data_IF_160752380405
#
_entry.id   IF_160752380405
#
_cell.length_a   1.000
_cell.length_b   1.000
_cell.length_c   1.000
_cell.angle_alpha   90.00
_cell.angle_beta   90.00
_cell.angle_gamma   90.00
#
_symmetry.space_group_name_H-M   'P 1'
#
loop_
_entity.id
_entity.type
_entity.pdbx_description
1 polymer ?
#
# COMPACT_ATOMS: atom_id res chain seq x y z
N UNK A 1 5.86 -16.85 -21.74
CA UNK A 1 5.13 -15.72 -21.97
C UNK A 1 3.91 -15.71 -20.66
N UNK A 2 4.63 -15.18 -19.17
CA UNK A 2 4.28 -14.29 -18.29
C UNK A 2 5.14 -14.10 -17.00
N UNK A 3 5.97 -13.56 -17.21
CA UNK A 3 6.92 -12.64 -16.00
C UNK A 3 6.29 -11.92 -15.34
N UNK A 4 4.94 -12.76 -14.21
CA UNK A 4 4.98 -11.87 -13.32
C UNK A 4 5.96 -11.64 -12.44
N UNK A 5 6.37 -11.09 -12.82
CA UNK A 5 8.10 -10.33 -11.55
C UNK A 5 7.71 -10.31 -10.28
N UNK A 6 7.40 -11.14 -9.29
CA UNK A 6 8.04 -10.76 -7.93
C UNK A 6 8.75 -10.28 -8.01
N UNK A 7 8.43 -9.09 -8.08
CA UNK A 7 9.62 -7.87 -7.66
C UNK A 7 9.58 -7.58 -6.18
N UNK A 8 10.40 -8.49 -5.61
CA UNK A 8 10.66 -8.84 -4.12
C UNK A 8 10.35 -8.17 -2.97
N UNK A 9 9.58 -8.59 -2.56
CA UNK A 9 9.39 -8.31 -1.16
C UNK A 9 10.48 -8.55 -0.16
N UNK A 10 11.53 -8.31 -0.77
CA UNK A 10 12.96 -7.86 -0.53
C UNK A 10 13.23 -6.15 -0.54
N UNK A 11 12.82 -5.30 -1.29
CA UNK A 11 12.77 -4.08 -1.57
C UNK A 11 11.80 -3.36 -0.60
N UNK A 12 10.37 -4.07 -0.41
CA UNK A 12 9.60 -3.31 0.23
C UNK A 12 9.97 -3.60 1.69
N UNK A 13 10.99 -4.83 2.01
CA UNK A 13 11.89 -5.25 3.17
C UNK A 13 13.21 -4.15 3.00
N UNK A 14 13.84 -3.53 2.07
CA UNK A 14 14.50 -2.47 2.40
C UNK A 14 14.18 -1.46 2.93
N UNK A 15 13.20 -0.58 2.30
CA UNK A 15 12.07 0.36 2.45
C UNK A 15 11.52 0.09 3.95
N UNK A 16 11.80 -1.10 4.69
CA UNK A 16 11.59 -1.02 6.30
C UNK A 16 12.47 -0.14 6.94
N UNK A 17 13.33 0.72 7.12
CA UNK A 17 14.19 1.48 7.37
C UNK A 17 13.37 2.67 6.76
N UNK A 18 12.57 2.95 5.95
CA UNK A 18 11.63 4.38 6.21
C UNK A 18 10.74 3.98 7.19
N UNK A 19 9.94 2.82 7.76
CA UNK A 19 8.97 2.52 8.66
C UNK A 19 9.67 2.74 10.00
N UNK A 20 10.66 3.86 10.23
CA UNK A 20 10.85 3.77 11.48
C UNK A 20 9.20 4.48 12.55
N UNK A 21 8.20 4.61 11.91
CA UNK A 21 7.08 4.96 12.38
C UNK A 21 6.18 3.16 12.86
N UNK A 22 6.51 1.98 12.15
CA UNK A 22 5.71 1.00 12.33
C UNK A 22 6.58 0.25 13.80
N UNK A 23 7.73 0.69 14.70
CA UNK A 23 8.13 0.65 15.70
C UNK A 23 7.18 0.70 16.85
N UNK A 24 5.94 1.80 16.47
CA UNK A 24 4.95 1.66 18.01
C UNK A 24 4.09 1.26 17.35
N UNK A 25 3.65 0.33 16.80
CA UNK A 25 2.18 0.45 16.36
C UNK A 25 2.41 -1.03 16.43
N UNK A 26 1.33 -1.37 17.53
CA UNK A 26 1.25 -2.71 18.33
C UNK A 26 0.52 -4.00 17.46
N UNK A 27 -0.19 -3.38 16.34
CA UNK A 27 -1.16 -4.00 15.93
C UNK A 27 -0.49 -4.82 14.22
N UNK A 28 -0.01 -6.12 14.94
CA UNK A 28 0.40 -7.18 13.46
C UNK A 28 -0.21 -7.10 12.51
N UNK A 29 -1.87 -6.92 12.50
CA UNK A 29 -2.23 -7.30 11.28
C UNK A 29 -2.75 -6.02 10.52
N UNK A 30 -2.25 -4.35 11.11
CA UNK A 30 -2.03 -2.97 10.69
C UNK A 30 -0.42 -3.50 9.71
N UNK A 31 0.04 -4.07 10.74
CA UNK A 31 1.42 -4.11 9.77
C UNK A 31 1.35 -4.67 7.84
N UNK A 32 0.71 -5.67 8.30
CA UNK A 32 0.49 -6.91 7.02
C UNK A 32 -0.37 -5.77 5.70
N UNK A 33 -1.49 -4.77 6.33
CA UNK A 33 -1.93 -4.23 5.04
C UNK A 33 -1.22 -3.31 4.55
N UNK A 34 -0.80 -2.30 5.37
CA UNK A 34 0.64 -1.32 4.95
C UNK A 34 1.20 -2.11 4.33
N UNK A 35 2.13 -3.36 4.57
CA UNK A 35 2.87 -3.65 3.16
C UNK A 35 2.26 -3.77 1.83
N UNK A 36 1.31 -4.79 1.98
CA UNK A 36 0.22 -4.98 0.99
C UNK A 36 0.14 -3.96 0.17
N UNK A 37 -0.41 -2.70 0.96
CA UNK A 37 -0.61 -1.17 -0.05
C UNK A 37 0.75 -1.17 -0.32
N UNK A 38 1.56 -0.72 0.25
CA UNK A 38 3.02 -0.67 -0.40
C UNK A 38 3.51 -1.40 -1.57
N UNK A 39 3.57 -2.51 -1.30
CA UNK A 39 3.33 -3.25 -2.48
C UNK A 39 2.59 -2.82 -4.04
N UNK A 40 1.26 -2.50 -3.51
CA UNK A 40 0.67 -2.62 -4.46
C UNK A 40 0.79 -1.22 -5.40
N UNK A 41 1.29 -0.29 -4.57
CA UNK A 41 2.03 1.09 -5.38
C UNK A 41 2.98 0.88 -6.00
N UNK A 42 3.96 -0.06 -5.54
CA UNK A 42 5.35 -0.18 -6.04
C UNK A 42 4.94 -0.97 -7.29
N UNK A 43 4.11 -1.80 -7.71
CA UNK A 43 4.13 -2.53 -8.81
C UNK A 43 3.12 -1.53 -9.62
N UNK A 44 2.49 -0.73 -9.08
CA UNK A 44 2.16 0.49 -10.26
C UNK A 44 3.57 1.11 -10.81
N UNK A 45 4.56 1.58 -10.46
CA UNK A 45 5.93 1.84 -10.89
C UNK A 45 5.73 3.27 -11.42
N UNK A 46 4.75 3.92 -10.52
CA UNK A 46 4.42 5.26 -11.04
C UNK A 46 4.63 6.09 -9.82
N UNK A 47 5.20 7.26 -9.74
CA UNK A 47 4.95 8.40 -8.56
C UNK A 47 3.62 8.88 -8.34
N UNK A 48 2.70 9.12 -9.61
CA UNK A 48 1.68 9.00 -9.38
C UNK A 48 0.44 8.17 -9.50
N UNK A 49 -0.20 8.30 -8.94
CA UNK A 49 -1.49 7.30 -8.85
C UNK A 49 -2.92 7.16 -8.60
N UNK A 50 -3.73 6.44 -9.15
CA UNK A 50 -5.55 7.24 -8.72
C UNK A 50 -5.67 6.06 -7.72
N UNK A 51 -6.25 6.54 -6.88
CA UNK A 51 -7.31 5.09 -6.36
C UNK A 51 -8.15 4.16 -6.92
N UNK A 52 -8.42 4.46 -8.08
CA UNK A 52 -9.02 3.40 -9.19
C UNK A 52 -7.63 2.04 -9.41
N UNK A 53 -6.75 2.41 -9.76
CA UNK A 53 -5.57 1.94 -10.13
C UNK A 53 -5.61 0.84 -9.00
N UNK A 54 -5.39 1.46 -7.92
CA UNK A 54 -5.22 0.59 -6.33
C UNK A 54 -6.45 -0.14 -6.00
N UNK A 55 -7.73 -0.13 -6.64
CA UNK A 55 -9.07 -0.87 -6.50
C UNK A 55 -8.31 -1.74 -7.31
N UNK A 56 -7.65 -1.49 -8.22
CA UNK A 56 -7.60 -3.12 -9.88
C UNK A 56 -6.93 -3.91 -8.54
N UNK A 57 -6.37 -3.65 -7.56
CA UNK A 57 -5.67 -4.73 -6.21
C UNK A 57 -6.38 -5.13 -5.67
N UNK A 58 -7.85 -4.53 -5.64
CA UNK A 58 -9.28 -5.21 -4.30
C UNK A 58 -8.83 -6.83 -4.48
N UNK A 59 -9.09 -7.42 -5.63
CA UNK A 59 -9.28 -8.83 -5.73
C UNK A 59 -7.47 -9.81 -4.88
N UNK A 60 -6.60 -9.01 -4.83
CA UNK A 60 -5.14 -9.50 -5.05
C UNK A 60 -5.16 -9.28 -3.23
N UNK A 61 -5.68 -8.15 -2.64
CA UNK A 61 -5.95 -7.63 -1.31
C UNK A 61 -6.72 -8.88 -0.56
N UNK A 62 -7.94 -8.92 -1.16
CA UNK A 62 -8.98 -9.82 -1.07
C UNK A 62 -8.32 -11.25 -0.99
N UNK A 63 -7.47 -12.00 -1.44
CA UNK A 63 -6.78 -12.97 -1.22
C UNK A 63 -5.93 -13.11 -0.35
N UNK A 64 -5.50 -12.08 0.19
CA UNK A 64 -4.10 -12.20 1.36
C UNK A 64 -5.24 -11.87 2.41
N UNK A 65 -5.99 -11.01 2.64
CA UNK A 65 -7.06 -10.53 4.27
C UNK A 65 -8.29 -11.43 3.35
N UNK A 66 -8.95 -12.50 3.30
CA UNK A 66 -9.85 -12.90 2.96
C UNK A 66 -11.39 -12.65 4.40
N UNK A 67 -10.28 -12.44 5.00
CA UNK A 67 -11.51 -11.80 6.68
C UNK A 67 -11.97 -10.65 6.54
N UNK A 68 -11.41 -9.88 5.65
CA UNK A 68 -12.10 -8.69 5.55
C UNK A 68 -12.70 -8.02 4.34
N UNK A 69 -14.62 -8.15 4.56
CA UNK A 69 -15.52 -7.94 3.86
C UNK A 69 -15.04 -6.00 2.90
N UNK A 70 -14.69 -5.35 3.90
CA UNK A 70 -14.45 -3.94 3.14
C UNK A 70 -13.20 -3.56 3.05
N UNK A 71 -12.71 -4.56 2.00
CA UNK A 71 -11.03 -3.88 1.32
C UNK A 71 -10.68 -2.46 0.95
N UNK A 72 -11.96 -2.39 0.09
CA UNK A 72 -11.97 -0.57 -0.21
C UNK A 72 -12.33 0.13 0.80
N UNK A 73 -12.68 0.06 1.82
CA UNK A 73 -12.32 0.74 3.09
C UNK A 73 -10.96 1.03 3.79
N UNK A 74 -10.62 -0.65 3.59
CA UNK A 74 -9.42 -0.58 4.14
C UNK A 74 -8.31 0.38 3.45
N UNK A 75 -8.05 -0.31 2.45
CA UNK A 75 -7.74 0.48 1.12
C UNK A 75 -7.44 2.32 1.65
N UNK A 76 -8.47 2.66 1.94
CA UNK A 76 -8.29 3.93 1.97
C UNK A 76 -7.79 4.14 3.52
N UNK A 77 -8.41 3.83 4.05
CA UNK A 77 -8.07 3.75 5.58
C UNK A 77 -6.19 4.42 5.86
N UNK A 78 -5.50 3.13 4.83
CA UNK A 78 -4.11 2.55 4.66
C UNK A 78 -3.68 4.01 3.61
N UNK A 79 -4.49 4.32 3.25
CA UNK A 79 -3.73 5.41 1.89
C UNK A 79 -3.95 6.90 3.26
N UNK A 80 -4.83 7.08 3.58
CA UNK A 80 -4.95 8.15 4.72
C UNK A 80 -3.40 7.92 5.77
N UNK A 81 -3.25 7.11 6.14
CA UNK A 81 -2.44 6.86 7.50
C UNK A 81 -0.97 7.14 7.07
N UNK A 82 -1.05 6.64 5.32
CA UNK A 82 0.55 6.70 4.67
C UNK A 82 0.66 8.31 4.36
N UNK A 83 -0.26 9.03 3.84
CA UNK A 83 -0.64 10.12 3.83
C UNK A 83 0.03 11.20 5.37
N UNK A 84 -1.02 10.48 6.15
CA UNK A 84 -0.46 11.24 7.82
C UNK A 84 1.21 10.97 8.10
N UNK A 85 1.40 9.99 7.71
CA UNK A 85 3.07 9.58 7.93
C UNK A 85 3.98 10.47 6.68
N UNK A 86 3.40 11.16 5.79
CA UNK A 86 3.65 12.19 4.74
C UNK A 86 4.80 11.05 3.61
N UNK A 87 4.62 9.49 3.65
CA UNK A 87 4.61 8.55 2.60
C UNK A 87 3.87 9.44 1.27
N UNK A 88 2.55 9.35 1.39
CA UNK A 88 1.96 10.04 0.01
C UNK A 88 1.45 11.40 0.36
N UNK A 89 1.77 12.43 -0.64
CA UNK A 89 0.65 13.59 -1.04
C UNK A 89 -0.79 13.18 -1.41
N UNK A 90 -1.28 13.96 -1.45
CA UNK A 90 -2.91 13.98 -1.76
C UNK A 90 -2.62 15.02 -2.79
N UNK A 91 -2.88 14.71 -3.84
CA UNK A 91 -2.42 15.53 -5.05
C UNK A 91 -4.41 16.09 -5.54
N UNK A 92 -4.81 15.35 -5.35
CA UNK A 92 -6.38 15.54 -5.81
C UNK A 92 -7.74 14.25 -5.50
N UNK A 93 -8.89 14.77 -5.41
CA UNK A 93 -10.15 13.84 -5.17
C UNK A 93 -9.66 12.43 -5.78
N UNK A 94 -8.81 11.38 -5.47
CA UNK A 94 -8.61 9.77 -5.79
C UNK A 94 -7.18 9.84 -6.52
N UNK A 95 -6.45 11.22 -6.50
CA UNK A 95 -4.78 10.85 -6.68
C UNK A 95 -4.33 11.11 -6.07
N UNK A 96 -2.93 10.50 -5.80
CA UNK A 96 -1.97 10.38 -4.76
C UNK A 96 -1.00 10.56 -5.45
N UNK A 97 0.49 11.16 -4.56
CA UNK A 97 1.49 10.96 -5.12
C UNK A 97 2.64 10.18 -4.28
N UNK A 98 3.45 9.60 -4.59
CA UNK A 98 4.65 8.80 -3.37
C UNK A 98 5.30 10.21 -3.32
N UNK A 99 5.44 10.75 -2.18
CA UNK A 99 6.72 11.60 -1.42
C UNK A 99 7.70 11.05 -0.84
N UNK A 100 8.86 11.23 -1.81
CA UNK A 100 10.28 10.59 -1.97
C UNK A 100 11.04 11.45 -0.64
#
# INVERSE_FOLDING_TARGET
MKDKKVESQKTVLNNWKKTLFLKNEKELLAKGWILDIMNCIDQLGKQNFTLNELYTFENYLKTRHPNNKHIKDKIRQQLQFLRDKGYLEFVTKGRYKCAK
#
